data_IF_244271161125
#
_entry.id   IF_244271161125
#
_cell.length_a   1.000
_cell.length_b   1.000
_cell.length_c   1.000
_cell.angle_alpha   90.00
_cell.angle_beta   90.00
_cell.angle_gamma   90.00
#
_symmetry.space_group_name_H-M   'P 1'
#
loop_
_entity.id
_entity.type
_entity.pdbx_description
1 polymer ?
#
# COMPACT_ATOMS: atom_id res chain seq x y z
N UNK A 1 -3.30 -11.83 -13.58
CA UNK A 1 -3.22 -10.50 -12.62
C UNK A 1 -2.13 -9.66 -12.27
N UNK A 2 -1.56 -8.63 -12.08
CA UNK A 2 -0.37 -7.88 -12.23
C UNK A 2 -0.69 -7.28 -10.47
N UNK A 3 0.22 -7.19 -9.87
CA UNK A 3 0.22 -6.16 -8.31
C UNK A 3 1.49 -5.64 -8.85
N UNK A 4 1.78 -4.47 -8.63
CA UNK A 4 2.80 -2.99 -8.08
C UNK A 4 1.80 -2.08 -8.05
N UNK A 5 3.43 -1.22 -7.27
CA UNK A 5 3.11 -0.58 -6.67
C UNK A 5 2.58 1.46 -8.18
N UNK A 6 2.14 2.34 -7.50
CA UNK A 6 1.86 3.42 -8.94
C UNK A 6 2.63 3.70 -9.80
N UNK A 7 3.72 3.57 -9.09
CA UNK A 7 5.21 4.08 -10.05
C UNK A 7 5.12 2.95 -11.31
N UNK A 8 5.41 1.89 -10.89
CA UNK A 8 5.55 0.34 -11.39
C UNK A 8 4.40 0.50 -12.45
N UNK A 9 3.16 0.04 -11.75
CA UNK A 9 1.70 0.19 -12.40
C UNK A 9 1.94 0.85 -13.75
N UNK A 10 2.08 2.00 -13.72
CA UNK A 10 1.82 3.44 -14.63
C UNK A 10 2.34 3.09 -15.59
N UNK A 11 4.43 2.19 -15.63
CA UNK A 11 5.12 2.03 -16.39
C UNK A 11 4.50 0.86 -16.97
N UNK A 12 4.27 -0.36 -16.28
CA UNK A 12 3.85 -1.44 -17.00
C UNK A 12 2.54 -1.35 -17.59
N UNK A 13 1.72 -0.29 -17.43
CA UNK A 13 0.22 -0.34 -18.03
C UNK A 13 0.65 0.72 -19.10
N UNK A 14 1.50 1.93 -18.73
CA UNK A 14 1.95 2.36 -20.54
C UNK A 14 1.10 3.85 -20.07
N UNK A 15 0.42 4.31 -18.95
CA UNK A 15 0.20 5.06 -18.55
C UNK A 15 0.54 6.69 -17.76
N UNK A 16 0.18 7.69 -17.64
CA UNK A 16 0.62 8.42 -17.08
C UNK A 16 1.02 8.27 -15.45
N UNK A 17 2.01 8.94 -14.77
CA UNK A 17 2.21 8.99 -13.57
C UNK A 17 1.09 9.60 -12.89
N UNK A 18 1.20 8.99 -11.24
CA UNK A 18 0.03 9.52 -10.28
C UNK A 18 0.18 11.21 -10.23
N UNK A 19 0.85 11.99 -10.40
CA UNK A 19 1.21 13.35 -11.15
C UNK A 19 1.02 13.97 -12.41
N UNK A 20 -0.21 13.12 -13.09
CA UNK A 20 -0.43 13.51 -14.39
C UNK A 20 -2.23 13.58 -14.11
N UNK A 21 -2.76 14.40 -15.56
CA UNK A 21 -4.23 14.36 -15.92
C UNK A 21 -4.41 12.96 -16.63
N UNK A 22 -5.60 12.15 -16.14
CA UNK A 22 -5.90 11.18 -16.30
C UNK A 22 -5.00 9.81 -16.51
N UNK A 23 -4.29 9.95 -14.91
CA UNK A 23 -3.72 8.90 -14.69
C UNK A 23 -4.10 8.02 -13.87
N UNK A 24 -5.52 7.53 -13.48
CA UNK A 24 -5.57 6.85 -12.67
C UNK A 24 -6.11 5.51 -13.79
N UNK A 25 -5.36 4.04 -12.87
CA UNK A 25 -5.20 2.91 -14.13
C UNK A 25 -7.43 2.85 -14.33
N UNK A 26 -7.86 2.92 -13.58
CA UNK A 26 -9.21 2.35 -13.43
C UNK A 26 -10.45 3.54 -13.94
N UNK A 27 -9.87 4.56 -14.02
CA UNK A 27 -10.73 5.53 -14.77
C UNK A 27 -10.72 6.63 -15.40
N UNK A 28 -11.14 7.63 -15.89
CA UNK A 28 -10.85 9.08 -16.69
C UNK A 28 -10.88 10.34 -15.70
N UNK A 29 -10.94 10.27 -14.33
CA UNK A 29 -10.77 11.28 -13.82
C UNK A 29 -9.68 12.24 -14.32
N UNK A 30 -10.04 13.49 -14.68
CA UNK A 30 -9.13 14.25 -14.62
C UNK A 30 -8.51 15.14 -13.16
N UNK A 31 -6.99 14.62 -13.05
CA UNK A 31 -5.92 15.16 -12.13
C UNK A 31 -6.05 16.56 -12.16
N UNK A 32 -5.76 17.56 -11.32
CA UNK A 32 -5.58 19.07 -10.68
C UNK A 32 -4.72 19.67 -10.28
N UNK A 33 -3.82 20.84 -10.79
CA UNK A 33 -3.05 21.27 -9.78
C UNK A 33 -3.05 22.20 -9.18
N UNK A 34 -3.69 21.76 -7.24
CA UNK A 34 -3.70 22.82 -6.75
C UNK A 34 -2.37 23.45 -6.09
N UNK A 35 -2.46 24.76 -5.86
CA UNK A 35 -1.47 26.01 -5.54
C UNK A 35 -1.56 25.88 -4.08
N UNK A 36 -0.96 25.47 -3.09
CA UNK A 36 -0.70 25.46 -1.53
C UNK A 36 -0.16 27.30 -1.72
N UNK A 37 0.82 27.64 -2.48
CA UNK A 37 1.61 29.29 -2.58
C UNK A 37 1.95 29.53 -3.98
N UNK A 38 2.19 30.63 -4.27
CA UNK A 38 2.74 31.05 -5.62
C UNK A 38 4.10 30.19 -5.85
N UNK A 39 4.48 28.96 -5.32
CA UNK A 39 5.65 28.54 -6.00
C UNK A 39 5.40 27.00 -5.34
N UNK A 40 4.54 26.56 -4.61
CA UNK A 40 4.14 25.34 -4.01
C UNK A 40 2.87 24.95 -4.56
N UNK A 41 2.97 23.86 -5.33
CA UNK A 41 1.63 23.13 -6.14
C UNK A 41 1.50 21.64 -5.55
N UNK A 42 0.65 20.88 -5.50
CA UNK A 42 0.48 18.98 -5.72
C UNK A 42 -0.92 19.04 -6.32
N UNK A 43 -0.70 17.81 -6.91
CA UNK A 43 -1.26 17.57 -8.09
C UNK A 43 -2.58 16.48 -6.67
N UNK A 44 -4.05 16.83 -7.12
CA UNK A 44 -5.62 16.59 -6.55
C UNK A 44 -6.05 15.59 -7.23
N UNK A 45 -7.32 14.86 -6.80
CA UNK A 45 -8.29 14.50 -7.51
C UNK A 45 -9.40 14.27 -6.72
N UNK A 46 -10.30 15.65 -7.58
CA UNK A 46 -11.65 15.97 -7.64
C UNK A 46 -12.66 14.73 -7.11
N UNK A 47 -12.91 14.53 -5.55
CA UNK A 47 -13.76 13.50 -5.10
C UNK A 47 -15.06 13.24 -5.41
N UNK A 48 -15.61 14.67 -5.35
CA UNK A 48 -17.02 14.81 -5.70
C UNK A 48 -17.69 14.84 -7.26
N UNK A 49 -16.41 14.86 -8.36
CA UNK A 49 -16.58 15.12 -9.55
C UNK A 49 -16.69 13.37 -10.27
N UNK A 50 -17.61 13.65 -10.89
CA UNK A 50 -18.94 11.89 -11.51
C UNK A 50 -17.45 12.18 -12.94
N UNK A 51 -16.63 10.82 -12.76
CA UNK A 51 -16.24 10.39 -13.97
C UNK A 51 -16.77 9.28 -14.36
N UNK A 52 -15.80 8.87 -15.61
CA UNK A 52 -15.95 7.29 -16.18
C UNK A 52 -15.44 6.62 -16.07
N UNK A 53 -15.42 5.20 -15.38
CA UNK A 53 -14.80 4.09 -15.95
C UNK A 53 -13.81 3.50 -16.59
N UNK A 54 -12.97 3.01 -16.44
CA UNK A 54 -12.05 2.62 -17.81
C UNK A 54 -12.08 0.90 -17.69
N UNK A 55 -11.83 0.77 -18.93
CA UNK A 55 -12.15 -0.09 -19.44
C UNK A 55 -11.48 -1.20 -20.57
N UNK A 56 -11.05 -2.37 -20.89
CA UNK A 56 -10.46 -2.87 -22.21
C UNK A 56 -10.69 -2.31 -23.59
N UNK A 57 -12.24 -2.17 -23.34
CA UNK A 57 -12.33 -1.20 -24.64
C UNK A 57 -11.89 -0.09 -24.93
N UNK A 58 -12.46 0.98 -23.97
CA UNK A 58 -11.75 2.01 -24.06
C UNK A 58 -10.49 2.73 -24.40
N UNK A 59 -10.11 1.81 -23.37
CA UNK A 59 -8.26 1.93 -23.30
C UNK A 59 -7.59 1.78 -25.22
N UNK A 60 -8.53 0.33 -25.65
CA UNK A 60 -7.84 -0.07 -26.66
C UNK A 60 -7.88 1.39 -27.84
N UNK A 61 -9.68 2.28 -27.58
CA UNK A 61 -10.00 2.80 -28.53
C UNK A 61 -9.05 4.07 -27.96
N UNK A 62 -8.78 4.85 -27.36
CA UNK A 62 -7.91 5.59 -26.99
C UNK A 62 -6.45 5.16 -27.34
N UNK A 63 -5.83 3.95 -27.39
CA UNK A 63 -4.62 4.01 -27.75
C UNK A 63 -4.47 3.94 -29.13
N UNK A 64 -5.72 3.65 -30.09
CA UNK A 64 -5.98 3.64 -31.70
C UNK A 64 -5.88 5.01 -31.92
N UNK A 65 -6.69 5.87 -31.22
CA UNK A 65 -6.46 7.65 -31.57
C UNK A 65 -5.01 7.59 -31.40
N UNK A 66 -4.48 7.54 -30.33
CA UNK A 66 -2.90 8.16 -29.88
C UNK A 66 -1.84 7.57 -30.89
N UNK A 67 -2.41 5.98 -31.47
CA UNK A 67 -1.38 5.69 -32.85
C UNK A 67 -1.68 6.72 -34.10
N UNK A 68 -3.14 7.10 -34.17
CA UNK A 68 -3.58 7.44 -35.51
C UNK A 68 -2.96 8.92 -35.39
N UNK A 69 -2.99 9.95 -34.49
CA UNK A 69 -2.43 10.99 -33.72
C UNK A 69 -0.59 11.07 -34.21
N UNK A 70 -0.44 10.26 -33.74
CA UNK A 70 1.61 10.48 -33.93
C UNK A 70 1.55 9.45 -36.03
N UNK A 71 1.00 8.83 -36.33
CA UNK A 71 0.92 8.23 -37.17
C UNK A 71 0.76 9.44 -38.50
N UNK A 72 -0.47 10.30 -38.06
CA UNK A 72 -0.92 11.65 -38.80
C UNK A 72 0.51 12.95 -38.63
N UNK A 73 1.38 12.60 -37.93
CA UNK A 73 2.75 13.49 -37.66
C UNK A 73 2.27 14.87 -36.59
N UNK A 74 0.86 14.92 -35.70
CA UNK A 74 1.13 15.31 -34.45
C UNK A 74 1.73 15.22 -33.00
N UNK A 75 3.39 15.26 -33.62
CA UNK A 75 3.96 14.68 -32.34
C UNK A 75 4.12 15.94 -30.79
N UNK A 76 2.89 16.73 -31.24
CA UNK A 76 2.93 17.27 -29.95
C UNK A 76 1.84 17.17 -29.13
N UNK A 77 1.09 15.92 -29.27
CA UNK A 77 0.51 14.71 -28.70
C UNK A 77 1.09 13.75 -28.19
N UNK A 78 1.80 13.90 -27.01
CA UNK A 78 1.92 13.08 -25.99
C UNK A 78 1.83 11.97 -25.36
N UNK A 79 -0.03 11.78 -25.11
CA UNK A 79 -0.94 10.96 -24.17
C UNK A 79 -2.32 11.45 -25.06
N UNK A 80 -3.10 10.53 -24.87
CA UNK A 80 -4.68 10.31 -25.07
C UNK A 80 -5.33 9.62 -23.64
N UNK A 81 -5.92 10.32 -23.10
CA UNK A 81 -6.76 10.00 -21.82
C UNK A 81 -5.62 9.52 -20.65
N UNK A 82 -4.58 10.30 -20.72
CA UNK A 82 -3.15 9.79 -20.12
C UNK A 82 -2.57 8.63 -20.89
N UNK A 83 -3.15 7.71 -21.31
CA UNK A 83 -2.65 6.72 -22.54
C UNK A 83 -1.29 7.13 -23.00
N UNK A 84 0.01 6.96 -22.73
CA UNK A 84 1.28 7.26 -23.40
C UNK A 84 1.96 6.27 -24.51
N UNK A 85 1.57 4.63 -24.41
CA UNK A 85 2.26 3.79 -24.99
C UNK A 85 1.35 2.72 -25.27
N UNK A 86 2.11 1.70 -25.80
CA UNK A 86 1.57 0.65 -25.71
C UNK A 86 2.08 -0.52 -24.69
N UNK A 87 1.54 -1.03 -23.47
CA UNK A 87 1.41 -1.67 -22.70
C UNK A 87 2.20 -3.41 -23.47
N UNK A 88 3.51 -4.28 -23.23
CA UNK A 88 3.56 -5.29 -23.76
C UNK A 88 2.56 -6.01 -23.31
N UNK A 89 2.07 -6.21 -22.00
CA UNK A 89 0.99 -6.86 -21.80
C UNK A 89 -0.36 -7.05 -22.14
N UNK A 90 -0.49 -5.87 -23.38
CA UNK A 90 -1.60 -6.51 -24.26
C UNK A 90 -1.63 -7.37 -25.32
N UNK A 91 -0.47 -7.96 -25.17
CA UNK A 91 0.12 -9.83 -26.40
C UNK A 91 -0.11 -10.52 -25.88
N UNK A 92 -0.29 -10.42 -24.13
CA UNK A 92 -0.62 -11.26 -23.22
C UNK A 92 -2.49 -12.02 -23.84
N UNK A 93 -2.31 -13.55 -24.11
CA UNK A 93 -3.68 -13.70 -24.34
C UNK A 93 -4.55 -14.24 -23.17
N UNK A 94 -6.01 -13.25 -23.10
CA UNK A 94 -7.08 -12.97 -21.98
C UNK A 94 -6.48 -11.83 -21.05
N UNK A 95 -5.18 -11.47 -20.81
CA UNK A 95 -4.75 -10.45 -20.07
C UNK A 95 -5.73 -9.02 -20.38
N UNK A 96 -6.56 -8.54 -19.98
CA UNK A 96 -7.15 -6.95 -19.40
C UNK A 96 -6.41 -5.83 -18.88
N UNK A 97 -6.17 -4.91 -20.16
CA UNK A 97 -4.76 -4.10 -19.37
C UNK A 97 -5.49 -2.90 -18.71
N UNK A 98 -6.56 -3.05 -17.75
CA UNK A 98 -7.52 -2.27 -17.17
C UNK A 98 -7.40 -2.99 -15.79
N UNK A 99 -8.09 -4.09 -16.06
CA UNK A 99 -8.74 -5.22 -14.82
C UNK A 99 -7.77 -5.93 -14.43
N UNK A 100 -7.12 -6.18 -14.89
CA UNK A 100 -5.87 -7.15 -15.01
C UNK A 100 -4.14 -6.79 -14.02
N UNK A 101 -4.32 -5.00 -13.60
CA UNK A 101 -3.85 -4.68 -12.76
C UNK A 101 -4.17 -4.66 -11.30
N UNK A 102 -4.10 -5.29 -10.36
CA UNK A 102 -4.71 -4.89 -8.93
C UNK A 102 -4.51 -3.83 -7.66
N UNK A 103 -5.34 -3.18 -6.94
CA UNK A 103 -4.98 -2.32 -5.84
C UNK A 103 -3.94 -2.70 -5.21
N UNK A 104 -3.32 -1.69 -5.07
CA UNK A 104 -2.22 -1.76 -3.90
C UNK A 104 -2.70 -1.48 -2.42
N UNK A 105 -3.03 -2.08 -1.02
CA UNK A 105 -3.18 -2.20 -0.33
C UNK A 105 -2.22 -1.74 0.96
N UNK A 106 -1.07 -1.91 0.40
CA UNK A 106 0.03 -1.66 1.67
C UNK A 106 0.74 0.18 1.15
N UNK A 107 0.72 0.12 0.00
CA UNK A 107 1.10 1.62 -0.83
C UNK A 107 0.09 2.66 -0.07
N UNK A 108 -1.25 1.73 -0.66
CA UNK A 108 -2.17 3.34 -1.10
C UNK A 108 -2.85 3.49 -0.28
N UNK A 109 -3.47 2.42 0.99
CA UNK A 109 -4.14 2.44 2.36
C UNK A 109 -2.98 2.72 3.42
N UNK A 110 -2.04 1.66 3.76
CA UNK A 110 -1.11 1.92 4.76
C UNK A 110 0.20 3.14 4.70
N UNK A 111 0.91 3.37 3.50
CA UNK A 111 2.09 4.24 3.25
C UNK A 111 1.17 5.80 2.91
N UNK A 112 0.24 5.69 2.36
CA UNK A 112 -0.57 6.33 1.81
C UNK A 112 -1.81 7.14 2.51
N UNK A 113 -2.98 6.57 2.65
CA UNK A 113 -3.40 7.54 3.56
C UNK A 113 -3.55 7.48 4.86
N UNK A 114 -3.38 6.17 5.34
CA UNK A 114 -2.90 6.25 7.21
C UNK A 114 -2.02 6.73 7.40
N UNK A 115 -0.71 6.84 6.63
CA UNK A 115 0.58 7.54 7.02
C UNK A 115 0.22 9.38 7.18
N UNK A 116 -0.81 9.29 5.47
CA UNK A 116 -1.01 11.16 5.42
C UNK A 116 -1.30 11.56 6.27
N UNK A 117 -2.81 11.17 6.53
CA UNK A 117 -3.48 11.84 7.66
C UNK A 117 -3.04 11.69 9.35
N UNK A 118 -2.49 10.35 9.69
CA UNK A 118 -1.35 10.52 10.83
C UNK A 118 -0.66 11.84 11.31
N UNK A 119 0.35 11.59 10.27
CA UNK A 119 1.38 12.70 9.93
C UNK A 119 0.69 14.32 10.01
N UNK A 120 -0.59 14.47 9.19
CA UNK A 120 -1.09 15.74 9.00
C UNK A 120 -1.84 16.28 10.81
N UNK A 121 -2.42 14.72 11.34
CA UNK A 121 -2.93 15.09 12.91
C UNK A 121 -1.70 15.63 13.83
N UNK A 122 -0.07 15.34 13.41
CA UNK A 122 0.39 15.45 14.61
C UNK A 122 2.01 16.52 14.22
N UNK A 123 1.69 16.96 13.07
CA UNK A 123 3.06 18.01 11.98
C UNK A 123 2.77 19.63 12.96
N UNK A 124 3.27 19.91 13.73
CA UNK A 124 3.22 21.19 14.39
C UNK A 124 2.72 22.87 13.23
N UNK A 125 3.39 22.01 11.89
CA UNK A 125 2.70 23.29 11.27
C UNK A 125 1.08 23.25 10.99
N UNK A 126 0.49 22.47 11.54
CA UNK A 126 -0.92 22.29 11.68
C UNK A 126 -1.37 22.50 12.60
N UNK A 127 -0.63 23.28 13.81
CA UNK A 127 -1.37 23.38 15.16
C UNK A 127 -2.95 24.33 15.18
N UNK A 128 -3.11 24.99 13.88
CA UNK A 128 -4.50 26.20 13.86
C UNK A 128 -5.24 25.44 13.25
N UNK A 129 -5.25 24.32 12.80
CA UNK A 129 -6.52 23.10 12.63
C UNK A 129 -7.04 21.93 13.58
N UNK A 130 -8.07 21.84 13.75
CA UNK A 130 -8.79 21.45 14.81
C UNK A 130 -8.87 19.92 15.06
N UNK A 131 -7.70 19.07 13.77
CA UNK A 131 -7.62 18.24 13.75
C UNK A 131 -6.19 17.98 14.55
N UNK A 132 -5.52 18.76 14.51
CA UNK A 132 -4.24 18.64 15.50
C UNK A 132 -3.57 18.24 16.64
N UNK A 133 -3.24 17.04 16.42
CA UNK A 133 -3.17 16.57 18.74
C UNK A 133 -1.65 16.03 19.08
N UNK A 134 -0.83 17.07 18.01
CA UNK A 134 0.98 16.40 18.17
C UNK A 134 1.12 17.59 19.77
N UNK A 135 0.18 18.19 19.92
CA UNK A 135 0.27 18.47 21.58
C UNK A 135 0.29 16.79 22.57
N UNK A 136 -0.46 16.23 22.19
CA UNK A 136 -1.28 14.89 23.11
C UNK A 136 -0.18 13.88 23.07
N UNK A 137 1.29 14.04 22.25
CA UNK A 137 2.32 12.70 22.12
C UNK A 137 2.00 12.13 23.39
N UNK A 138 2.22 12.79 24.58
CA UNK A 138 2.40 11.76 25.95
C UNK A 138 1.39 10.88 25.84
N UNK A 139 0.14 11.22 25.96
CA UNK A 139 -0.91 10.51 26.27
C UNK A 139 -0.93 9.11 25.05
N UNK A 140 -1.04 9.82 23.94
CA UNK A 140 -0.76 8.90 22.92
C UNK A 140 -0.11 7.70 23.13
N UNK A 141 0.74 8.07 23.40
CA UNK A 141 2.18 6.86 23.49
C UNK A 141 2.21 6.05 24.80
N UNK A 142 1.45 6.90 25.74
CA UNK A 142 0.79 6.31 27.45
C UNK A 142 0.02 5.02 26.77
N UNK A 143 -1.15 5.40 26.02
CA UNK A 143 -1.91 4.61 25.95
C UNK A 143 -1.51 3.52 24.47
N UNK A 144 -0.41 3.66 23.88
CA UNK A 144 0.08 2.46 22.79
C UNK A 144 1.00 1.64 23.49
N UNK A 145 1.25 2.21 24.80
CA UNK A 145 2.04 1.33 25.59
C UNK A 145 1.32 0.18 26.39
N UNK A 146 -0.15 0.96 26.86
CA UNK A 146 -1.28 -0.08 27.24
C UNK A 146 -1.74 -1.07 26.16
N UNK A 147 -1.65 -1.55 24.87
CA UNK A 147 -2.16 -2.07 24.10
C UNK A 147 -1.15 -3.53 24.64
N UNK A 148 -1.69 -4.54 24.70
CA UNK A 148 -1.49 -6.01 24.53
C UNK A 148 -1.30 -6.57 23.38
N UNK A 149 -0.36 -6.91 22.61
CA UNK A 149 -0.42 -7.44 21.46
C UNK A 149 -0.32 -9.34 21.77
N UNK A 150 -0.79 -9.89 20.49
CA UNK A 150 -0.28 -11.33 20.87
C UNK A 150 1.30 -11.58 20.35
N UNK A 151 1.64 -12.92 20.40
CA UNK A 151 2.91 -13.08 20.63
C UNK A 151 3.41 -13.25 19.39
N UNK A 152 2.42 -13.49 18.61
CA UNK A 152 2.43 -13.85 16.89
C UNK A 152 3.18 -12.18 16.06
N UNK A 153 2.57 -11.30 16.54
CA UNK A 153 2.76 -10.17 16.77
C UNK A 153 4.24 -9.52 16.90
N UNK A 154 5.74 -10.30 16.88
CA UNK A 154 6.48 -9.77 17.34
C UNK A 154 7.32 -8.50 17.01
N UNK A 155 6.28 -7.52 16.41
CA UNK A 155 7.05 -6.45 15.91
C UNK A 155 6.05 -5.43 16.91
N UNK A 156 6.55 -4.65 18.09
CA UNK A 156 5.54 -3.84 18.79
C UNK A 156 5.42 -2.47 17.55
N UNK A 157 4.83 -2.07 17.71
CA UNK A 157 4.48 -0.51 17.76
C UNK A 157 5.09 0.43 17.70
N UNK A 158 6.22 0.77 17.08
CA UNK A 158 7.09 2.47 18.01
C UNK A 158 6.34 3.22 18.42
N UNK A 159 6.85 3.89 19.31
CA UNK A 159 6.01 5.34 19.78
C UNK A 159 5.96 6.40 19.12
N UNK A 160 5.33 7.15 18.76
CA UNK A 160 5.09 7.95 18.02
C UNK A 160 5.89 9.42 17.13
N UNK A 161 7.04 9.60 18.29
CA UNK A 161 8.09 10.15 18.35
C UNK A 161 9.45 9.62 17.14
N UNK A 162 8.88 8.28 17.05
CA UNK A 162 9.31 7.68 15.75
C UNK A 162 8.76 7.18 14.48
N UNK A 163 7.63 7.71 14.34
CA UNK A 163 6.27 7.79 13.23
C UNK A 163 7.46 7.67 12.15
N UNK A 164 8.72 8.60 11.74
CA UNK A 164 9.18 8.75 11.01
C UNK A 164 9.67 7.46 10.24
N UNK A 165 9.87 6.57 11.03
CA UNK A 165 10.97 5.39 10.56
C UNK A 165 9.72 4.31 10.35
N UNK A 166 8.21 4.37 11.38
CA UNK A 166 7.52 3.57 10.65
C UNK A 166 7.42 3.19 9.57
N UNK A 167 7.34 1.28 9.39
CA UNK A 167 7.53 0.61 8.06
C UNK A 167 5.88 0.29 7.91
N UNK A 168 5.65 -0.20 6.83
CA UNK A 168 4.05 -0.75 6.69
C UNK A 168 2.99 -1.16 7.25
N UNK A 169 3.79 -2.35 8.41
CA UNK A 169 3.69 -3.16 9.30
C UNK A 169 2.64 -2.40 10.58
N UNK A 170 3.39 -1.28 10.93
CA UNK A 170 3.15 -0.54 11.81
C UNK A 170 2.07 0.23 11.39
N UNK A 171 2.08 0.75 9.91
CA UNK A 171 0.70 1.49 9.72
C UNK A 171 -0.20 0.63 9.50
N UNK A 172 0.07 -0.54 8.96
CA UNK A 172 -1.60 -1.71 9.42
C UNK A 172 -1.76 -1.65 10.71
N UNK A 173 -1.03 -1.90 12.03
CA UNK A 173 -1.21 -1.81 13.01
C UNK A 173 -1.73 -0.91 14.13
N UNK A 174 -1.22 0.53 13.39
CA UNK A 174 -2.24 1.19 13.78
C UNK A 174 -3.05 1.76 13.31
N UNK A 175 -3.62 1.46 11.77
CA UNK A 175 -4.61 1.89 11.69
C UNK A 175 -5.97 0.66 12.22
N UNK A 176 -5.66 -0.05 12.89
CA UNK A 176 -6.72 -0.64 13.52
C UNK A 176 -6.53 -0.14 14.30
N UNK A 177 -5.85 -0.05 15.43
CA UNK A 177 -5.73 0.66 16.91
C UNK A 177 -6.32 2.50 17.22
N UNK A 178 -5.73 3.51 16.27
CA UNK A 178 -5.61 4.61 16.28
C UNK A 178 -7.29 5.14 16.59
N UNK A 179 -8.90 4.34 16.29
CA UNK A 179 -9.76 4.86 16.53
C UNK A 179 -10.41 4.23 17.97
N UNK A 180 -10.22 3.58 18.55
CA UNK A 180 -10.08 3.46 20.29
C UNK A 180 -8.74 4.31 20.90
N UNK A 181 -7.35 4.22 20.48
CA UNK A 181 -6.58 4.73 20.91
C UNK A 181 -6.54 6.60 20.90
N UNK A 182 -7.23 6.77 19.94
CA UNK A 182 -7.39 8.43 19.73
C UNK A 182 -9.32 9.11 20.00
N UNK A 183 -9.58 8.18 20.83
CA UNK A 183 -11.32 8.57 21.58
C UNK A 183 -10.82 9.67 22.54
N UNK A 184 -11.52 10.82 22.58
CA UNK A 184 -11.31 11.78 23.39
C UNK A 184 -10.14 12.64 23.28
N UNK A 185 -9.37 12.03 22.47
CA UNK A 185 -8.22 13.30 21.77
C UNK A 185 -8.20 13.86 20.36
N UNK A 186 -8.67 12.97 19.59
CA UNK A 186 -9.13 13.57 18.26
C UNK A 186 -9.95 13.67 17.92
N UNK A 187 -10.86 15.15 17.43
CA UNK A 187 -11.88 15.35 17.53
C UNK A 187 -12.92 14.78 16.81
N UNK A 188 -14.12 14.56 16.91
CA UNK A 188 -14.85 13.50 16.84
C UNK A 188 -15.39 13.49 15.28
N UNK A 189 -15.55 14.42 14.58
CA UNK A 189 -16.12 14.22 12.83
C UNK A 189 -14.56 14.17 11.87
N UNK A 190 -13.30 14.16 13.01
CA UNK A 190 -12.26 13.43 12.23
C UNK A 190 -11.65 11.95 12.39
N UNK A 191 -12.15 11.83 13.88
CA UNK A 191 -12.23 10.37 14.53
C UNK A 191 -13.28 9.44 13.81
N UNK A 192 -14.77 9.67 13.20
CA UNK A 192 -15.56 9.37 12.77
C UNK A 192 -14.94 9.16 11.38
N UNK A 193 -14.53 10.13 10.84
CA UNK A 193 -14.56 9.86 9.27
C UNK A 193 -13.16 8.96 8.88
N UNK A 194 -12.17 8.78 9.75
CA UNK A 194 -11.23 7.98 10.01
C UNK A 194 -11.49 6.44 10.19
N UNK A 195 -12.58 6.51 10.88
CA UNK A 195 -12.97 5.20 11.22
C UNK A 195 -14.07 4.61 10.56
N UNK A 196 -14.56 5.76 9.53
CA UNK A 196 -15.33 5.05 8.32
C UNK A 196 -13.98 4.33 7.28
N UNK A 197 -12.81 4.67 6.72
CA UNK A 197 -12.06 4.25 6.29
C UNK A 197 -11.62 2.91 6.67
N UNK A 198 -10.78 3.04 8.07
CA UNK A 198 -10.48 1.74 8.92
C UNK A 198 -11.44 0.22 8.30
N UNK A 199 -12.74 0.91 9.21
CA UNK A 199 -13.88 -0.21 8.61
C UNK A 199 -13.83 -0.50 7.23
N UNK A 200 -13.98 -0.25 6.57
CA UNK A 200 -14.32 -0.05 5.12
C UNK A 200 -12.66 -0.92 5.08
N UNK A 201 -11.54 -0.62 4.71
CA UNK A 201 -10.67 -1.24 4.43
C UNK A 201 -10.22 -2.96 5.04
N UNK A 202 -11.34 -2.62 6.66
CA UNK A 202 -10.93 -4.33 8.07
C UNK A 202 -11.89 -4.88 6.75
N UNK A 203 -13.23 -4.63 6.61
CA UNK A 203 -13.96 -5.37 6.04
C UNK A 203 -13.48 -6.42 4.51
N UNK A 204 -12.72 -5.04 3.63
CA UNK A 204 -12.15 -5.35 2.55
C UNK A 204 -10.69 -6.71 2.52
N UNK A 205 -10.60 -7.11 4.00
CA UNK A 205 -9.17 -7.96 4.68
C UNK A 205 -9.73 -9.00 5.16
N UNK A 206 -11.63 -9.09 4.94
CA UNK A 206 -12.07 -10.48 6.02
C UNK A 206 -11.56 -11.86 4.62
N UNK A 207 -11.46 -12.92 5.43
CA UNK A 207 -11.78 -14.14 4.57
C UNK A 207 -12.67 -14.23 3.98
N UNK A 208 -13.72 -14.33 4.41
CA UNK A 208 -15.22 -14.10 3.56
C UNK A 208 -15.51 -12.91 3.45
N UNK A 209 -15.57 -12.47 2.55
CA UNK A 209 -16.50 -11.42 2.11
C UNK A 209 -17.77 -11.22 1.32
N UNK A 210 -18.97 -10.95 1.81
CA UNK A 210 -20.08 -11.18 1.23
C UNK A 210 -20.54 -10.11 0.55
N UNK A 211 -21.65 -9.84 -0.31
CA UNK A 211 -22.39 -8.89 -0.79
C UNK A 211 -22.37 -7.66 -0.41
N UNK A 212 -23.29 -7.80 1.25
CA UNK A 212 -23.43 -6.82 2.12
C UNK A 212 -22.36 -6.32 2.65
N UNK A 213 -20.61 -6.89 2.93
CA UNK A 213 -19.64 -6.00 3.32
C UNK A 213 -19.34 -5.23 2.24
N UNK A 214 -19.15 -6.06 1.17
CA UNK A 214 -18.65 -4.88 -0.20
C UNK A 214 -19.94 -4.09 -0.58
N UNK A 215 -20.82 -3.65 0.02
CA UNK A 215 -21.76 -2.60 -0.42
C UNK A 215 -21.41 -1.44 1.10
N UNK A 216 -21.37 -2.14 1.81
CA UNK A 216 -21.70 -1.39 3.55
C UNK A 216 -19.91 -0.68 3.07
N UNK A 217 -18.99 -1.27 2.59
CA UNK A 217 -17.29 -0.90 2.50
C UNK A 217 -17.53 0.01 1.23
N UNK A 218 -18.15 -0.18 0.69
CA UNK A 218 -18.36 1.24 -1.12
C UNK A 218 -18.83 2.43 -0.02
N UNK A 219 -20.05 2.19 0.14
CA UNK A 219 -20.60 3.51 1.50
C UNK A 219 -19.91 4.07 2.17
N UNK A 220 -18.92 3.75 2.87
CA UNK A 220 -18.13 4.14 3.74
C UNK A 220 -16.91 4.88 2.99
N UNK A 221 -16.68 4.20 2.24
CA UNK A 221 -15.84 4.79 0.95
C UNK A 221 -15.38 5.83 0.15
N UNK A 222 -17.02 5.62 -0.21
CA UNK A 222 -17.22 6.93 -0.95
C UNK A 222 -17.75 7.93 0.03
N UNK A 223 -18.47 7.72 1.24
CA UNK A 223 -18.52 8.95 2.33
C UNK A 223 -17.13 9.36 2.99
N UNK A 224 -16.26 8.27 3.05
CA UNK A 224 -14.71 8.85 3.63
C UNK A 224 -14.37 10.25 2.44
N UNK A 225 -14.05 9.72 1.31
CA UNK A 225 -14.10 10.84 -0.25
C UNK A 225 -14.77 11.72 -0.21
N UNK A 226 -15.90 11.80 -0.32
CA UNK A 226 -16.66 13.01 -0.28
C UNK A 226 -16.19 13.90 0.50
N UNK A 227 -16.48 13.59 2.69
CA UNK A 227 -15.95 14.40 3.10
C UNK A 227 -14.75 14.75 3.75
N UNK A 228 -13.86 14.73 2.55
CA UNK A 228 -12.52 14.87 3.41
C UNK A 228 -11.86 16.27 3.14
N UNK A 229 -12.36 16.64 1.99
CA UNK A 229 -12.42 17.80 1.26
C UNK A 229 -12.71 18.70 2.10
N UNK A 230 -13.66 18.50 2.56
CA UNK A 230 -14.49 19.23 3.39
C UNK A 230 -13.81 19.52 5.13
N UNK A 231 -13.38 18.50 5.75
CA UNK A 231 -12.37 18.45 7.19
C UNK A 231 -11.32 18.51 7.10
N UNK A 232 -10.24 18.33 5.59
CA UNK A 232 -8.93 18.61 5.71
C UNK A 232 -8.61 19.97 4.95
N UNK A 233 -9.43 20.14 3.75
CA UNK A 233 -9.03 21.14 2.67
C UNK A 233 -8.64 19.82 1.26
N UNK A 234 -9.21 20.51 0.02
CA UNK A 234 -8.84 20.09 -0.74
C UNK A 234 -7.12 19.02 -1.27
N UNK A 235 -6.21 19.78 -0.72
CA UNK A 235 -4.76 19.45 -0.54
C UNK A 235 -4.88 17.91 -0.28
N UNK A 236 -5.87 17.42 0.61
CA UNK A 236 -5.43 16.25 0.85
C UNK A 236 -6.08 14.97 0.08
N UNK A 237 -6.76 15.74 -0.99
CA UNK A 237 -7.51 14.74 -2.20
C UNK A 237 -5.99 13.74 -3.03
N UNK A 238 -5.45 13.51 -2.35
CA UNK A 238 -4.45 12.66 -3.16
C UNK A 238 -4.56 11.27 -4.36
N UNK A 239 -3.88 11.36 -5.01
CA UNK A 239 -3.62 10.49 -6.08
C UNK A 239 -4.22 8.76 -4.70
N UNK A 240 -3.53 8.35 -3.82
CA UNK A 240 -3.66 7.69 -3.08
C UNK A 240 -5.28 7.75 -2.73
N UNK A 241 -5.97 8.11 -2.14
CA UNK A 241 -7.00 8.93 -1.74
C UNK A 241 -8.17 8.38 -3.11
N UNK A 242 -7.93 8.98 -3.96
CA UNK A 242 -8.69 8.39 -5.50
C UNK A 242 -8.71 6.60 -5.48
N UNK A 243 -7.40 6.15 -5.56
CA UNK A 243 -7.05 4.98 -5.50
C UNK A 243 -8.28 4.09 -4.64
N UNK A 244 -8.13 4.35 -3.81
CA UNK A 244 -9.35 3.72 -2.28
C UNK A 244 -10.83 3.44 -2.86
N UNK A 245 -10.83 4.74 -3.71
CA UNK A 245 -12.44 4.78 -4.25
C UNK A 245 -12.54 3.55 -4.94
N UNK A 246 -11.54 2.87 -5.75
CA UNK A 246 -11.72 1.57 -7.04
C UNK A 246 -11.06 0.26 -5.95
N UNK A 247 -11.18 0.30 -4.97
CA UNK A 247 -10.40 -0.50 -3.94
C UNK A 247 -11.93 -2.15 -3.52
N UNK A 248 -13.06 -1.58 -3.89
CA UNK A 248 -14.03 -2.53 -3.65
C UNK A 248 -13.90 -3.38 -4.75
N UNK A 249 -14.25 -2.77 -6.21
CA UNK A 249 -14.24 -3.10 -7.45
C UNK A 249 -13.15 -4.19 -7.67
N UNK A 250 -11.66 -3.67 -6.97
CA UNK A 250 -10.92 -4.79 -7.12
C UNK A 250 -11.31 -6.20 -6.12
N UNK A 251 -11.57 -5.72 -5.36
CA UNK A 251 -11.83 -6.80 -4.71
C UNK A 251 -13.18 -7.75 -5.06
N UNK A 252 -14.03 -7.48 -6.11
CA UNK A 252 -15.22 -8.04 -6.55
C UNK A 252 -14.62 -8.97 -7.74
N UNK A 253 -13.57 -8.15 -8.01
CA UNK A 253 -12.45 -9.28 -9.11
C UNK A 253 -11.61 -10.06 -8.51
N UNK A 254 -10.97 -9.77 -8.27
CA UNK A 254 -9.43 -10.54 -7.58
C UNK A 254 -9.19 -11.65 -5.94
N UNK A 255 -10.38 -10.88 -5.07
CA UNK A 255 -10.90 -11.86 -3.92
C UNK A 255 -10.06 -10.59 -3.04
N UNK A 256 -10.10 -10.79 -1.53
CA UNK A 256 -9.31 -9.81 -0.43
C UNK A 256 -8.21 -8.99 -0.68
N UNK A 257 -8.14 -7.91 -0.06
CA UNK A 257 -7.02 -7.15 -0.11
C UNK A 257 -5.67 -7.48 0.21
N UNK A 258 -5.47 -8.54 1.00
CA UNK A 258 -4.55 -9.17 1.96
C UNK A 258 -3.75 -10.31 0.21
N UNK A 259 -4.92 -10.79 -0.13
CA UNK A 259 -4.59 -11.87 -1.72
C UNK A 259 -3.45 -11.69 -2.34
N UNK A 260 -2.93 -10.33 -2.53
CA UNK A 260 -2.57 -9.89 -3.48
C UNK A 260 -1.69 -8.61 -2.90
N UNK A 261 -1.33 -8.49 -1.71
CA UNK A 261 -0.79 -7.60 -1.49
C UNK A 261 0.69 -7.21 -1.50
N UNK A 262 1.33 -6.15 -1.85
CA UNK A 262 3.11 -5.94 -1.94
C UNK A 262 3.79 -6.47 -0.80
N UNK A 263 3.23 -6.84 0.80
CA UNK A 263 3.98 -7.12 1.93
C UNK A 263 4.87 -8.49 1.61
N UNK A 264 4.53 -9.40 1.00
CA UNK A 264 5.59 -10.29 0.37
C UNK A 264 6.52 -9.96 -0.68
N UNK A 265 6.23 -9.32 -1.38
CA UNK A 265 6.75 -8.85 -2.55
C UNK A 265 8.53 -8.01 -1.54
N UNK A 266 7.95 -7.20 -1.43
CA UNK A 266 8.75 -5.97 -0.36
C UNK A 266 9.50 -7.51 0.62
N UNK A 267 9.68 -8.03 0.90
CA UNK A 267 9.76 -9.20 2.32
C UNK A 267 11.20 -9.59 1.12
N UNK A 268 10.68 -10.29 0.33
CA UNK A 268 11.77 -11.04 -0.65
C UNK A 268 12.78 -9.74 -1.18
N UNK A 269 12.14 -8.68 -1.50
CA UNK A 269 13.16 -7.75 -2.35
C UNK A 269 14.08 -7.64 -1.16
N UNK A 270 13.99 -7.28 0.24
CA UNK A 270 14.72 -7.09 0.91
C UNK A 270 15.84 -8.16 1.03
N UNK A 271 15.20 -9.41 1.18
CA UNK A 271 16.26 -10.74 1.07
C UNK A 271 17.19 -11.15 -0.17
N UNK A 272 16.51 -10.56 -1.18
CA UNK A 272 17.57 -10.39 -2.66
C UNK A 272 18.20 -9.42 -2.24
N UNK A 273 18.50 -8.09 -1.97
CA UNK A 273 19.15 -6.84 -1.85
C UNK A 273 20.35 -7.47 -0.82
N UNK A 274 19.81 -7.97 0.44
CA UNK A 274 21.23 -8.83 1.18
C UNK A 274 21.83 -9.66 0.51
N UNK A 275 21.17 -10.40 -0.45
CA UNK A 275 21.97 -11.64 -0.80
C UNK A 275 23.25 -11.91 -2.06
N UNK A 276 23.52 -10.13 -2.13
CA UNK A 276 24.78 -9.91 -3.28
C UNK A 276 25.30 -8.65 -2.49
N UNK A 277 26.91 -9.06 -2.59
CA UNK A 277 27.96 -7.40 -1.95
C UNK A 277 28.20 -7.08 -2.89
N UNK A 278 28.27 -6.06 -3.86
CA UNK A 278 28.95 -5.42 -5.07
C UNK A 278 28.41 -5.70 -6.21
N UNK A 279 29.10 -5.03 -7.51
CA UNK A 279 27.91 -4.78 -8.51
C UNK A 279 28.48 -6.23 -10.24
N UNK A 280 29.52 -6.81 -9.21
CA UNK A 280 30.21 -8.20 -10.10
C UNK A 280 29.23 -9.47 -10.04
N UNK A 281 28.72 -10.12 -11.22
CA UNK A 281 28.18 -11.15 -11.20
C UNK A 281 26.79 -11.72 -9.89
N UNK A 282 26.40 -10.35 -10.12
CA UNK A 282 24.78 -10.15 -9.07
C UNK A 282 24.03 -11.44 -9.02
N UNK A 283 23.97 -12.16 -9.93
CA UNK A 283 22.49 -12.99 -10.24
C UNK A 283 23.83 -14.17 -9.70
N UNK A 284 24.88 -14.57 -10.02
CA UNK A 284 25.41 -15.76 -9.83
C UNK A 284 25.29 -15.74 -8.08
N UNK A 285 25.75 -14.68 -6.96
CA UNK A 285 25.82 -14.62 -5.86
C UNK A 285 24.39 -14.73 -5.38
N UNK A 286 23.64 -13.96 -5.65
CA UNK A 286 22.17 -14.60 -4.94
C UNK A 286 21.88 -16.35 -5.56
N UNK A 287 22.27 -16.71 -6.62
CA UNK A 287 21.88 -18.21 -6.54
C UNK A 287 22.67 -18.65 -5.76
N UNK A 288 24.05 -18.69 -5.24
CA UNK A 288 24.87 -19.01 -4.78
C UNK A 288 24.49 -18.84 -3.33
N UNK A 289 24.07 -17.64 -2.69
CA UNK A 289 23.28 -17.84 -1.23
C UNK A 289 21.90 -18.64 -1.18
N UNK A 290 20.99 -18.54 -2.37
CA UNK A 290 20.11 -18.97 -2.11
C UNK A 290 19.93 -20.96 -1.99
N UNK A 291 20.70 -21.35 -3.35
CA UNK A 291 21.38 -22.53 -2.75
C UNK A 291 21.88 -22.96 -1.03
N UNK A 292 22.97 -22.44 -0.95
CA UNK A 292 23.12 -21.93 0.23
C UNK A 292 21.93 -22.40 1.12
N UNK A 293 21.06 -21.38 1.37
CA UNK A 293 19.67 -21.20 2.12
C UNK A 293 19.34 -22.45 2.14
N UNK A 294 18.70 -22.79 1.18
CA UNK A 294 18.17 -23.93 0.87
C UNK A 294 18.95 -25.30 1.69
N UNK A 295 20.36 -25.34 1.16
CA UNK A 295 21.07 -26.95 1.97
C UNK A 295 21.23 -26.20 3.46
N UNK A 296 21.08 -25.69 4.02
CA UNK A 296 21.23 -25.37 5.53
C UNK A 296 19.78 -25.02 6.33
N UNK A 297 18.21 -25.19 5.78
CA UNK A 297 17.40 -25.61 6.12
C UNK A 297 17.30 -27.14 5.76
N UNK A 298 17.32 -27.77 4.92
CA UNK A 298 17.86 -29.29 4.97
C UNK A 298 17.96 -29.71 6.12
N UNK A 299 19.62 -29.30 6.64
CA UNK A 299 20.69 -29.54 7.05
C UNK A 299 19.54 -29.37 8.82
N UNK A 300 18.69 -28.19 8.80
CA UNK A 300 17.93 -28.20 10.12
C UNK A 300 16.80 -29.34 10.36
N UNK A 301 16.49 -30.56 9.28
CA UNK A 301 15.37 -31.62 9.58
C UNK A 301 16.22 -32.86 9.76
N UNK A 302 17.62 -32.92 9.91
CA UNK A 302 18.39 -34.11 10.24
C UNK A 302 19.24 -34.15 11.37
N UNK A 303 18.09 -34.77 12.25
CA UNK A 303 18.56 -35.35 13.59
C UNK A 303 19.93 -36.57 13.25
N UNK A 304 21.27 -35.98 13.67
CA UNK A 304 21.81 -36.90 13.32
C UNK A 304 22.49 -37.73 15.16
N UNK A 305 22.13 -38.92 15.07
CA UNK A 305 22.46 -39.98 16.04
C UNK A 305 24.18 -40.03 15.88
N UNK A 306 24.60 -39.64 17.13
CA UNK A 306 26.20 -39.37 16.90
C UNK A 306 26.48 -40.69 18.23
N UNK A 307 27.16 -41.68 18.09
CA UNK A 307 27.06 -42.28 19.38
C UNK A 307 26.28 -42.15 20.71
N UNK A 308 24.98 -42.31 20.33
CA UNK A 308 23.98 -42.57 21.38
C UNK A 308 23.62 -40.98 22.11
N UNK A 309 23.83 -40.03 21.60
CA UNK A 309 23.64 -38.49 21.87
C UNK A 309 22.65 -37.94 21.40
N UNK A 310 21.96 -37.20 21.97
CA UNK A 310 20.86 -36.32 20.83
C UNK A 310 21.78 -35.07 21.33
N UNK A 311 22.36 -34.53 20.17
CA UNK A 311 22.25 -33.15 20.20
C UNK A 311 21.33 -32.00 19.28
N UNK A 312 20.98 -30.97 20.27
CA UNK A 312 20.37 -29.98 20.33
C UNK A 312 20.90 -28.67 19.63
N UNK A 313 20.97 -28.02 18.51
CA UNK A 313 21.70 -26.69 18.29
C UNK A 313 20.16 -25.55 18.41
N UNK A 314 20.31 -24.95 19.47
CA UNK A 314 19.52 -23.66 19.72
C UNK A 314 20.03 -22.00 18.97
N UNK A 315 19.16 -21.56 18.65
CA UNK A 315 20.08 -20.21 17.71
C UNK A 315 20.68 -19.49 18.74
N UNK A 316 22.04 -19.15 18.93
CA UNK A 316 22.64 -17.86 19.21
C UNK A 316 24.36 -18.23 19.63
N UNK A 317 24.73 -19.14 18.50
CA UNK A 317 26.19 -19.53 18.02
C UNK A 317 27.01 -20.16 19.48
N UNK A 318 26.27 -20.98 20.64
CA UNK A 318 26.43 -21.22 21.90
C UNK A 318 26.60 -22.66 21.38
N UNK A 319 26.98 -24.01 21.22
CA UNK A 319 26.62 -25.06 21.34
C UNK A 319 26.50 -25.41 22.55
N UNK A 320 25.28 -26.27 23.15
CA UNK A 320 25.08 -26.69 24.72
C UNK A 320 25.15 -28.10 24.76
N UNK A 321 25.79 -29.09 25.18
CA UNK A 321 25.61 -30.35 25.28
C UNK A 321 24.44 -30.41 26.25
N UNK A 322 23.43 -31.19 26.44
CA UNK A 322 22.53 -31.73 26.87
C UNK A 322 23.27 -32.74 27.77
N UNK A 323 23.58 -33.18 28.80
CA UNK A 323 23.66 -33.95 30.08
C UNK A 323 22.62 -34.92 29.89
N UNK A 324 23.05 -36.00 30.21
CA UNK A 324 21.37 -37.01 30.37
C UNK A 324 20.99 -36.58 31.98
N UNK A 325 19.58 -36.56 31.87
CA UNK A 325 18.78 -37.09 32.70
C UNK A 325 18.37 -37.96 32.97
N UNK A 326 18.94 -39.21 33.78
CA UNK A 326 18.99 -40.36 34.25
C UNK A 326 17.37 -40.88 34.26
#
# INVERSE_FOLDING_TARGET
>A
MVAADSPARCQLQGINQYNGEFSCPWCLIKGETYWIDERRHKWIFPTKKVHQSRDQENFTSHLRELRDLLHNGNNNVTNVFGIKAPSKLILLPKFDIVHGFVFDYMHTCLLGVVRTLTCAWLDSKNHNFPFYIGHQEVEINCRINLCKFPVECQRILREIKDIKYWKAHEWKIWMILAVPLLNGILSQPYLKHFSNFVTAITILCKDVITRADLETSDNLIKQFCVVLPDLYDSSYCSFNVHLVSHSVDCVKNWGPLWAYSLFQFENYNGVLTNSFSGTTEVGLQIAKKLIIAENVCFIKCFFFKFNGKKLLFINNGKAEILSEVT
#
